data_IF_122348338026
#
_entry.id   IF_122348338026
#
_cell.length_a   1.000
_cell.length_b   1.000
_cell.length_c   1.000
_cell.angle_alpha   90.00
_cell.angle_beta   90.00
_cell.angle_gamma   90.00
#
_symmetry.space_group_name_H-M   'P 1'
#
loop_
_entity.id
_entity.type
_entity.pdbx_description
1 polymer ?
#
# COMPACT_ATOMS: atom_id res chain seq x y z
N UNK A 1 -60.99 37.42 -11.91
CA UNK A 1 -60.33 37.31 -13.42
C UNK A 1 -58.31 38.51 -13.22
N UNK A 2 -57.89 37.46 -13.61
CA UNK A 2 -56.44 37.91 -13.65
C UNK A 2 -55.57 37.08 -14.30
N UNK A 3 -55.67 36.74 -15.83
CA UNK A 3 -54.40 35.57 -16.73
C UNK A 3 -52.84 36.60 -16.77
N UNK A 4 -52.36 35.48 -16.50
CA UNK A 4 -50.98 35.76 -16.22
C UNK A 4 -50.33 34.56 -16.98
N UNK A 5 -49.73 34.33 -18.04
CA UNK A 5 -49.37 33.64 -19.06
C UNK A 5 -47.99 32.72 -19.47
N UNK A 6 -48.00 31.61 -19.02
CA UNK A 6 -46.72 30.74 -20.16
C UNK A 6 -45.36 31.33 -20.23
N UNK A 7 -44.49 30.78 -19.20
CA UNK A 7 -43.08 30.72 -19.54
C UNK A 7 -42.13 29.34 -18.83
N UNK A 8 -43.23 28.04 -19.91
CA UNK A 8 -42.31 26.99 -20.07
C UNK A 8 -40.79 26.82 -19.80
N UNK A 9 -39.98 27.41 -18.34
CA UNK A 9 -38.51 27.34 -18.73
C UNK A 9 -37.82 25.38 -18.40
N UNK A 10 -37.92 24.99 -19.58
CA UNK A 10 -37.43 23.99 -20.14
C UNK A 10 -35.97 23.85 -20.25
N UNK A 11 -35.66 23.55 -18.35
CA UNK A 11 -33.68 23.16 -18.50
C UNK A 11 -33.85 21.89 -18.52
N UNK A 12 -33.71 21.42 -20.08
CA UNK A 12 -33.00 20.15 -20.73
C UNK A 12 -31.76 20.31 -20.20
N UNK A 13 -31.14 19.23 -18.71
CA UNK A 13 -30.21 19.01 -18.47
C UNK A 13 -29.29 18.35 -19.51
N UNK A 14 -28.82 18.72 -20.38
CA UNK A 14 -27.66 17.93 -21.11
C UNK A 14 -26.78 16.55 -20.61
N UNK A 15 -27.63 15.68 -20.24
CA UNK A 15 -26.36 14.42 -20.07
C UNK A 15 -25.71 14.51 -20.55
N UNK A 16 -24.02 15.25 -19.88
CA UNK A 16 -22.67 14.47 -20.45
C UNK A 16 -22.45 13.44 -20.25
N UNK A 17 -22.77 12.82 -21.79
CA UNK A 17 -22.10 11.87 -21.94
C UNK A 17 -20.53 11.53 -21.18
N UNK A 18 -20.46 10.51 -20.47
CA UNK A 18 -19.14 10.63 -20.21
C UNK A 18 -17.90 9.84 -21.37
N UNK A 19 -17.74 10.33 -22.50
CA UNK A 19 -16.74 9.52 -23.43
C UNK A 19 -15.65 9.04 -22.48
N UNK A 20 -15.49 7.91 -22.43
CA UNK A 20 -14.52 7.09 -22.23
C UNK A 20 -12.76 7.75 -23.05
N UNK A 21 -12.45 8.92 -23.13
CA UNK A 21 -11.19 9.00 -23.30
C UNK A 21 -10.18 8.05 -23.47
N UNK A 22 -10.09 7.34 -23.99
CA UNK A 22 -9.02 6.42 -24.54
C UNK A 22 -8.07 7.27 -24.17
N UNK A 23 -7.56 6.90 -23.44
CA UNK A 23 -6.03 7.11 -22.67
C UNK A 23 -4.63 6.81 -23.81
N UNK A 24 -4.58 8.12 -24.36
CA UNK A 24 -3.48 8.16 -25.59
C UNK A 24 -2.50 7.05 -25.52
N UNK A 25 -2.17 6.18 -26.30
CA UNK A 25 -0.95 5.32 -26.55
C UNK A 25 0.28 5.64 -25.62
N UNK A 26 0.42 7.23 -25.79
CA UNK A 26 1.76 8.02 -24.79
C UNK A 26 1.38 7.58 -23.51
N UNK A 27 0.49 8.22 -22.75
CA UNK A 27 -0.03 7.76 -21.54
C UNK A 27 -0.65 6.35 -20.73
N UNK A 28 -0.82 5.61 -21.70
CA UNK A 28 -0.66 3.73 -21.18
C UNK A 28 1.20 3.66 -21.45
N UNK A 29 1.54 3.95 -22.25
CA UNK A 29 2.93 3.69 -22.30
C UNK A 29 3.91 4.40 -20.98
N UNK A 30 3.42 5.65 -20.78
CA UNK A 30 4.01 6.20 -19.61
C UNK A 30 3.48 5.62 -18.43
N UNK A 31 2.50 5.16 -17.89
CA UNK A 31 1.29 4.63 -17.09
C UNK A 31 2.29 3.13 -16.89
N UNK A 32 2.53 2.49 -17.60
CA UNK A 32 3.58 1.05 -17.75
C UNK A 32 4.79 1.23 -17.33
N UNK A 33 6.05 2.58 -17.76
CA UNK A 33 6.69 2.59 -17.55
C UNK A 33 7.31 3.46 -15.99
N UNK A 34 6.25 4.00 -15.64
CA UNK A 34 5.91 3.91 -14.18
C UNK A 34 6.05 3.29 -13.25
N UNK A 35 5.24 2.19 -13.64
CA UNK A 35 4.66 1.32 -12.98
C UNK A 35 6.04 -0.03 -12.89
N UNK A 36 6.49 -0.06 -13.88
CA UNK A 36 7.97 -1.00 -14.17
C UNK A 36 9.30 -0.02 -12.81
N UNK A 37 9.24 1.10 -13.71
CA UNK A 37 10.13 1.99 -12.64
C UNK A 37 9.94 2.20 -11.32
N UNK A 38 8.53 2.46 -11.24
CA UNK A 38 8.31 1.90 -9.08
C UNK A 38 8.67 0.88 -8.75
N UNK A 39 8.04 -0.03 -9.59
CA UNK A 39 8.68 -1.64 -9.24
C UNK A 39 10.22 -1.99 -9.24
N UNK A 40 11.10 -1.59 -10.14
CA UNK A 40 12.46 -1.41 -10.05
C UNK A 40 13.61 -1.94 -8.88
N UNK A 41 12.86 -1.05 -7.78
CA UNK A 41 14.26 -1.34 -6.41
C UNK A 41 14.14 -2.80 -5.89
N UNK A 42 12.76 -3.74 -5.94
CA UNK A 42 12.77 -4.67 -4.94
C UNK A 42 13.49 -6.07 -6.64
N UNK A 43 13.03 -5.80 -8.05
CA UNK A 43 13.97 -6.03 -8.50
C UNK A 43 15.50 -6.29 -9.00
N UNK A 44 16.32 -4.66 -8.27
CA UNK A 44 17.43 -4.77 -8.23
C UNK A 44 18.57 -5.57 -7.25
N UNK A 45 16.90 -6.36 -6.70
CA UNK A 45 17.79 -7.27 -5.77
C UNK A 45 18.33 -8.59 -6.40
N UNK A 46 17.96 -8.73 -7.91
CA UNK A 46 18.95 -9.64 -8.67
C UNK A 46 20.27 -9.54 -9.70
N UNK A 47 19.84 -7.82 -9.67
CA UNK A 47 21.64 -7.13 -9.89
C UNK A 47 22.84 -7.32 -9.16
N UNK A 48 22.74 -7.54 -8.11
CA UNK A 48 23.51 -7.51 -6.51
C UNK A 48 24.03 -8.80 -7.03
N UNK A 49 23.45 -9.57 -7.80
CA UNK A 49 24.27 -11.29 -8.17
C UNK A 49 25.24 -11.06 -9.28
N UNK A 50 25.01 -10.12 -10.08
CA UNK A 50 25.68 -9.69 -11.45
C UNK A 50 27.05 -9.20 -11.68
N UNK A 51 27.05 -8.38 -10.26
CA UNK A 51 28.53 -7.44 -10.39
C UNK A 51 29.54 -8.43 -9.86
N UNK A 52 30.73 -8.21 -10.02
CA UNK A 52 31.70 -9.56 -9.60
C UNK A 52 32.57 -8.71 -8.80
N UNK A 53 32.20 -8.63 -7.42
CA UNK A 53 32.61 -8.46 -6.68
C UNK A 53 32.87 -10.10 -5.77
N UNK A 54 33.88 -10.05 -5.35
CA UNK A 54 34.54 -11.22 -4.91
C UNK A 54 34.06 -11.91 -3.84
N UNK A 55 34.07 -13.49 -4.36
CA UNK A 55 33.18 -14.24 -3.42
C UNK A 55 33.01 -14.29 -2.43
N UNK A 56 34.10 -14.21 -1.67
CA UNK A 56 34.37 -14.30 -0.30
C UNK A 56 33.68 -12.59 0.53
N UNK A 57 33.85 -11.55 0.09
CA UNK A 57 32.97 -10.38 0.22
C UNK A 57 31.25 -10.87 0.04
N UNK A 58 30.72 -11.12 -1.00
CA UNK A 58 30.19 -11.34 -1.24
C UNK A 58 29.35 -12.39 -0.29
N UNK A 59 29.80 -13.30 0.24
CA UNK A 59 29.43 -14.46 1.22
C UNK A 59 29.06 -13.80 2.39
N UNK A 60 30.03 -12.67 3.31
CA UNK A 60 29.63 -12.24 3.90
C UNK A 60 28.47 -10.87 3.94
N UNK A 61 28.37 -10.40 3.35
CA UNK A 61 27.48 -9.34 2.77
C UNK A 61 26.38 -9.84 2.57
N UNK A 62 25.96 -11.07 1.83
CA UNK A 62 25.14 -11.61 1.89
C UNK A 62 25.02 -12.74 2.94
N UNK A 63 25.33 -13.01 3.83
CA UNK A 63 25.44 -13.47 5.44
C UNK A 63 24.82 -12.30 5.87
N UNK A 64 25.44 -11.32 6.05
CA UNK A 64 24.76 -10.30 6.87
C UNK A 64 23.34 -9.67 6.43
N UNK A 65 22.70 -10.00 5.12
CA UNK A 65 21.48 -9.97 4.39
C UNK A 65 20.77 -10.92 4.74
N UNK A 66 21.41 -12.03 4.76
CA UNK A 66 20.41 -13.22 5.42
C UNK A 66 20.48 -12.98 6.64
N UNK A 67 21.21 -12.91 7.81
CA UNK A 67 21.01 -12.69 9.16
C UNK A 67 19.89 -11.19 9.55
N UNK A 68 19.74 -10.03 8.48
CA UNK A 68 18.91 -8.95 8.65
C UNK A 68 17.29 -10.02 7.43
N UNK A 69 17.55 -10.74 6.95
CA UNK A 69 16.45 -11.89 6.42
C UNK A 69 15.52 -12.60 7.11
N UNK A 70 16.64 -13.27 8.08
CA UNK A 70 15.94 -14.11 8.92
C UNK A 70 15.34 -12.93 10.15
N UNK A 71 15.90 -12.14 10.48
CA UNK A 71 15.07 -11.36 11.37
C UNK A 71 13.68 -10.50 10.76
N UNK A 72 13.57 -10.39 9.19
CA UNK A 72 12.60 -10.32 8.76
C UNK A 72 11.91 -10.92 7.62
N UNK A 73 11.14 -12.20 7.52
CA UNK A 73 10.97 -13.28 6.84
C UNK A 73 10.80 -12.98 5.26
N UNK A 74 11.73 -12.37 4.51
CA UNK A 74 11.49 -11.66 3.19
C UNK A 74 11.42 -12.60 2.12
N UNK A 75 10.01 -12.09 1.53
CA UNK A 75 9.12 -12.40 0.32
C UNK A 75 9.51 -13.23 -0.33
N UNK A 76 9.44 -14.26 -1.05
CA UNK A 76 10.36 -15.20 -2.73
C UNK A 76 9.98 -13.84 -3.36
N UNK A 77 10.64 -13.74 -4.76
CA UNK A 77 10.16 -13.07 -5.91
C UNK A 77 8.68 -14.45 -6.01
N UNK A 78 8.27 -15.11 -5.89
CA UNK A 78 7.07 -16.20 -6.29
C UNK A 78 6.25 -15.15 -5.28
N UNK A 79 6.38 -15.21 -4.10
CA UNK A 79 5.35 -14.76 -3.21
C UNK A 79 4.84 -13.41 -3.43
N UNK A 80 6.02 -12.46 -3.63
CA UNK A 80 5.50 -11.34 -4.46
C UNK A 80 4.71 -11.20 -5.17
N UNK A 81 5.23 -11.94 -6.55
CA UNK A 81 4.44 -12.07 -7.35
C UNK A 81 2.30 -12.54 -7.04
N UNK A 82 2.28 -13.31 -6.69
CA UNK A 82 1.09 -14.43 -6.23
C UNK A 82 0.08 -12.99 -5.28
N UNK A 83 1.29 -12.12 -4.26
CA UNK A 83 0.39 -11.02 -4.21
C UNK A 83 0.11 -10.21 -4.74
N UNK A 84 0.84 -9.52 -5.84
CA UNK A 84 0.12 -8.43 -6.75
C UNK A 84 -1.15 -9.49 -7.89
N UNK A 85 -1.09 -10.65 -7.67
CA UNK A 85 -2.52 -11.16 -8.54
C UNK A 85 -3.49 -10.80 -7.70
N UNK A 86 -4.60 -10.13 -8.67
CA UNK A 86 -6.39 -10.61 -8.01
C UNK A 86 -6.65 -11.47 -6.87
N UNK A 87 -6.87 -10.89 -5.76
CA UNK A 87 -7.53 -12.28 -4.68
C UNK A 87 -8.48 -13.12 -5.12
N UNK A 88 -9.32 -12.77 -6.31
CA UNK A 88 -10.00 -13.77 -6.42
C UNK A 88 -9.57 -14.73 -7.60
N UNK A 89 -8.41 -14.59 -8.68
CA UNK A 89 -7.79 -15.59 -8.86
C UNK A 89 -6.86 -16.49 -8.46
N UNK A 90 -6.76 -16.43 -7.37
CA UNK A 90 -5.58 -17.35 -6.60
C UNK A 90 -6.49 -18.52 -6.20
N UNK A 91 -5.59 -19.40 -6.96
CA UNK A 91 -5.95 -21.00 -6.42
C UNK A 91 -5.91 -21.29 -4.97
N UNK A 92 -6.44 -22.66 -4.22
CA UNK A 92 -6.12 -23.04 -2.92
C UNK A 92 -4.65 -23.35 -2.98
N UNK A 93 -4.09 -23.95 -3.53
CA UNK A 93 -2.40 -24.15 -3.56
C UNK A 93 -1.67 -22.67 -3.92
N UNK A 94 -2.16 -21.79 -4.03
CA UNK A 94 -1.37 -20.26 -3.94
C UNK A 94 -1.68 -19.73 -2.22
N UNK A 95 -2.73 -19.85 -1.89
CA UNK A 95 -2.98 -19.65 -0.72
C UNK A 95 -2.25 -20.25 0.22
N UNK A 96 -2.45 -21.78 0.19
CA UNK A 96 -1.74 -23.02 1.02
C UNK A 96 -0.16 -21.83 1.34
N UNK A 97 0.20 -21.49 -0.55
CA UNK A 97 1.98 -21.84 -0.19
C UNK A 97 1.61 -20.19 0.61
N UNK A 98 1.15 -19.49 0.25
CA UNK A 98 1.39 -18.39 0.81
C UNK A 98 0.79 -17.98 2.50
N UNK A 99 0.22 -18.79 2.94
CA UNK A 99 0.00 -19.23 4.41
C UNK A 99 0.99 -19.66 5.09
N UNK A 100 2.42 -20.70 4.37
CA UNK A 100 3.42 -20.95 5.08
C UNK A 100 4.36 -19.91 5.58
N UNK A 101 4.27 -18.89 4.48
CA UNK A 101 5.27 -17.95 4.50
C UNK A 101 4.61 -16.98 5.35
N UNK A 102 3.17 -16.63 5.19
CA UNK A 102 2.58 -15.51 5.53
C UNK A 102 1.91 -15.56 7.10
N UNK A 103 1.03 -16.20 6.91
CA UNK A 103 0.17 -16.48 7.75
C UNK A 103 1.22 -16.70 9.41
N UNK A 104 2.00 -16.76 9.57
CA UNK A 104 3.19 -16.73 11.07
C UNK A 104 3.64 -15.42 11.31
N UNK A 105 4.02 -14.40 10.44
CA UNK A 105 4.33 -12.74 10.55
C UNK A 105 3.27 -12.29 12.04
N UNK A 106 4.50 -11.77 12.65
CA UNK A 106 3.83 -10.57 13.91
C UNK A 106 2.42 -10.47 13.58
N UNK A 107 2.75 -9.48 12.90
CA UNK A 107 1.18 -8.60 12.29
C UNK A 107 -0.19 -9.71 12.46
N UNK A 108 -0.04 -11.09 12.05
CA UNK A 108 -0.86 -11.87 11.86
C UNK A 108 -1.40 -12.71 13.16
N UNK A 109 -0.10 -13.16 13.73
CA UNK A 109 -0.07 -13.86 14.73
C UNK A 109 -1.66 -13.56 16.35
N UNK A 110 -1.58 -12.47 16.10
CA UNK A 110 -3.05 -11.93 17.08
C UNK A 110 -4.27 -12.43 16.74
N UNK A 111 -4.53 -13.21 15.22
CA UNK A 111 -5.41 -13.49 14.89
C UNK A 111 -5.68 -15.04 15.02
N UNK A 112 -7.14 -15.50 14.90
CA UNK A 112 -7.46 -17.31 15.07
C UNK A 112 -6.92 -17.48 13.50
N UNK A 113 -6.56 -18.69 13.24
CA UNK A 113 -6.00 -19.45 12.29
C UNK A 113 -6.99 -19.26 10.77
N UNK A 114 -8.08 -19.68 11.38
CA UNK A 114 -9.23 -19.00 10.31
C UNK A 114 -9.25 -17.63 9.38
N UNK A 115 -9.26 -16.84 10.70
CA UNK A 115 -9.18 -15.27 9.78
C UNK A 115 -7.40 -15.48 9.36
N UNK A 116 -6.29 -16.02 9.42
CA UNK A 116 -5.39 -15.56 9.06
C UNK A 116 -5.53 -16.30 7.87
N UNK A 117 -5.98 -17.37 7.43
CA UNK A 117 -6.49 -17.41 6.00
C UNK A 117 -6.89 -16.74 4.92
N UNK A 118 -7.75 -16.49 5.50
CA UNK A 118 -8.68 -15.40 5.14
C UNK A 118 -7.32 -13.96 4.47
N UNK A 119 -7.08 -13.72 5.61
CA UNK A 119 -6.14 -12.42 5.70
C UNK A 119 -5.00 -12.30 4.49
N UNK A 120 -4.20 -13.95 4.51
CA UNK A 120 -3.42 -14.26 3.44
C UNK A 120 -3.99 -14.44 2.32
N UNK A 121 -5.21 -14.55 1.60
CA UNK A 121 -5.63 -15.14 0.85
C UNK A 121 -6.39 -13.66 0.06
N UNK A 122 -6.78 -12.64 1.09
CA UNK A 122 -7.06 -11.42 0.23
C UNK A 122 -6.40 -10.11 0.49
N UNK A 123 -4.66 -9.93 0.95
CA UNK A 123 -4.07 -9.31 0.75
C UNK A 123 -3.31 -8.95 -0.16
N UNK A 124 -2.59 -7.78 -0.28
CA UNK A 124 -1.65 -7.69 -1.47
C UNK A 124 -0.70 -7.05 -1.39
N UNK A 125 0.43 -7.53 -2.15
CA UNK A 125 2.02 -6.73 -1.98
C UNK A 125 1.70 -5.94 -2.75
N UNK A 126 2.63 -4.60 -1.69
CA UNK A 126 2.93 -2.81 -2.53
C UNK A 126 4.19 -2.54 -1.92
N UNK A 127 4.95 -1.96 -2.98
CA UNK A 127 6.27 -1.27 -2.17
C UNK A 127 6.40 0.02 -2.33
N UNK A 128 7.02 0.95 -1.59
CA UNK A 128 6.98 2.00 -1.41
C UNK A 128 8.41 2.62 -0.56
N UNK A 129 9.34 3.22 -1.97
CA UNK A 129 10.31 4.10 -1.72
C UNK A 129 10.62 4.86 -0.31
N UNK A 130 11.51 5.82 0.12
CA UNK A 130 11.26 6.50 1.27
C UNK A 130 10.65 7.54 0.53
N UNK A 131 10.30 8.66 1.65
CA UNK A 131 9.62 9.87 1.24
C UNK A 131 8.41 9.90 1.12
N UNK A 132 7.75 8.74 1.04
CA UNK A 132 6.42 8.61 0.23
C UNK A 132 5.28 8.64 1.22
N UNK A 133 4.41 9.98 1.15
CA UNK A 133 3.33 9.73 1.70
C UNK A 133 2.39 8.63 1.68
N UNK A 134 1.95 7.66 1.64
CA UNK A 134 1.01 6.59 2.04
C UNK A 134 0.22 6.51 2.52
N UNK A 135 -0.53 7.32 3.54
CA UNK A 135 -2.14 7.70 3.72
C UNK A 135 -1.80 9.10 4.56
N UNK A 136 -2.87 9.48 3.87
CA UNK A 136 -2.66 11.12 4.55
C UNK A 136 -3.92 11.26 4.93
N UNK A 137 -4.03 12.23 6.25
CA UNK A 137 -4.99 12.81 6.95
C UNK A 137 -5.89 13.56 5.94
N UNK A 138 -7.12 13.26 6.49
CA UNK A 138 -8.22 13.84 6.45
C UNK A 138 -8.72 13.21 5.09
N UNK A 139 -7.94 12.31 4.01
CA UNK A 139 -8.64 11.90 3.04
C UNK A 139 -9.68 10.42 3.29
N UNK A 140 -9.68 9.71 2.09
CA UNK A 140 -11.08 8.41 2.48
C UNK A 140 -10.34 7.48 2.55
N UNK A 141 -10.64 6.38 3.54
CA UNK A 141 -10.07 5.37 4.19
C UNK A 141 -10.37 3.99 2.90
N UNK A 142 -9.51 3.11 2.65
CA UNK A 142 -9.51 2.47 1.30
C UNK A 142 -8.90 1.37 1.54
N UNK A 143 -7.86 1.26 2.23
CA UNK A 143 -7.47 0.16 2.98
C UNK A 143 -6.37 -0.23 4.12
N UNK A 144 -6.56 -1.37 4.99
CA UNK A 144 -5.40 -1.19 6.08
C UNK A 144 -3.88 -1.76 5.60
N UNK A 145 -2.38 -1.06 6.37
CA UNK A 145 -1.34 -1.94 5.99
C UNK A 145 -0.84 -2.45 6.89
N UNK A 146 -0.15 -3.87 6.69
CA UNK A 146 1.10 -4.37 7.63
C UNK A 146 2.34 -4.15 6.89
N UNK A 147 3.34 -3.65 8.04
CA UNK A 147 4.47 -3.17 7.56
C UNK A 147 5.26 -4.50 7.70
N UNK A 148 5.66 -4.96 6.71
CA UNK A 148 6.63 -6.27 6.26
C UNK A 148 8.02 -6.12 6.29
N UNK A 149 8.83 -4.64 5.85
CA UNK A 149 10.43 -4.48 6.53
C UNK A 149 10.16 -2.51 5.92
N UNK A 150 11.23 -2.03 6.45
CA UNK A 150 11.02 -0.61 6.53
C UNK A 150 10.65 -0.10 7.72
N UNK A 151 10.50 1.49 7.73
CA UNK A 151 10.40 2.07 8.63
C UNK A 151 9.21 3.26 8.13
N UNK A 152 7.91 4.07 9.15
CA UNK A 152 7.21 4.76 8.71
C UNK A 152 7.13 5.38 10.21
N UNK A 153 6.90 6.58 8.99
CA UNK A 153 6.49 7.99 10.41
C UNK A 153 4.99 7.62 10.55
N UNK A 154 4.06 8.11 11.42
CA UNK A 154 2.86 8.69 11.41
C UNK A 154 2.93 10.30 12.15
N UNK A 155 2.10 11.11 11.45
CA UNK A 155 2.18 12.51 12.19
C UNK A 155 0.69 12.75 11.89
N UNK A 156 0.45 13.85 12.69
CA UNK A 156 -0.96 14.40 13.02
C UNK A 156 -0.75 15.63 12.49
N UNK A 157 -1.78 16.45 12.17
CA UNK A 157 -1.57 18.01 11.72
C UNK A 157 -2.90 18.23 12.00
N UNK A 158 -2.87 19.31 13.33
CA UNK A 158 -4.23 20.01 14.20
C UNK A 158 -3.88 21.31 14.00
N UNK A 159 -4.74 22.34 14.27
CA UNK A 159 -4.50 23.87 14.50
C UNK A 159 -4.06 24.30 15.87
N UNK A 160 -3.19 24.86 15.81
CA UNK A 160 -2.56 25.51 17.01
C UNK A 160 -3.87 26.29 17.73
N UNK A 161 -4.31 25.67 19.01
CA UNK A 161 -5.41 27.30 19.28
C UNK A 161 -4.82 28.51 19.95
N UNK A 162 -3.89 28.52 20.02
CA UNK A 162 -2.87 29.69 20.93
C UNK A 162 -2.87 30.62 19.26
N UNK A 163 -1.70 30.07 18.38
CA UNK A 163 -1.39 30.92 17.25
C UNK A 163 -2.32 30.61 16.07
N UNK A 164 -3.60 29.91 15.78
CA UNK A 164 -3.93 29.85 14.32
C UNK A 164 -3.04 29.66 13.32
N UNK A 165 -2.07 28.53 13.87
CA UNK A 165 -1.05 27.84 12.66
C UNK A 165 -1.23 26.13 12.70
N UNK A 166 -1.25 25.78 11.61
CA UNK A 166 -1.06 24.31 11.29
C UNK A 166 -0.23 24.09 11.90
N UNK A 167 0.17 23.13 12.54
CA UNK A 167 1.37 22.46 13.58
C UNK A 167 1.14 20.58 13.35
N UNK A 168 2.36 20.11 12.76
CA UNK A 168 2.52 19.14 12.58
C UNK A 168 3.18 18.10 13.63
N UNK A 169 2.54 17.07 14.15
CA UNK A 169 3.58 16.16 15.24
C UNK A 169 3.66 15.38 14.74
N UNK A 170 4.85 14.56 15.06
CA UNK A 170 4.93 12.88 14.86
C UNK A 170 4.37 12.35 16.22
N UNK A 171 3.50 11.72 15.89
CA UNK A 171 2.85 10.76 17.39
C UNK A 171 3.09 9.38 17.19
N UNK A 172 3.92 8.82 16.09
CA UNK A 172 4.67 7.43 16.19
C UNK A 172 5.29 6.69 15.01
N UNK A 173 5.95 5.80 15.14
CA UNK A 173 7.03 5.41 14.53
C UNK A 173 6.80 4.04 14.27
N UNK A 174 6.45 3.34 13.04
CA UNK A 174 6.01 2.01 12.38
C UNK A 174 7.09 0.96 12.10
N UNK A 175 7.36 0.01 12.67
CA UNK A 175 8.29 -1.22 12.26
C UNK A 175 7.57 -2.07 11.89
N UNK A 176 8.45 -3.59 11.23
CA UNK A 176 7.79 -4.20 10.96
C UNK A 176 7.20 -5.59 11.56
N UNK A 177 6.10 -6.08 11.50
CA UNK A 177 4.87 -6.07 12.25
C UNK A 177 3.48 -5.65 13.00
N UNK A 178 4.02 -4.08 12.86
CA UNK A 178 2.78 -2.79 12.91
C UNK A 178 1.88 -3.00 11.93
N UNK A 179 0.84 -2.57 12.53
CA UNK A 179 -0.46 -2.30 11.43
C UNK A 179 -0.64 -1.18 11.32
N UNK A 180 -1.34 -0.21 10.30
CA UNK A 180 -1.82 1.26 10.15
C UNK A 180 -2.89 1.07 9.29
N UNK A 181 -3.64 2.38 9.68
CA UNK A 181 -4.97 2.82 8.93
C UNK A 181 -6.11 1.77 9.05
N UNK A 182 -5.88 0.80 10.43
CA UNK A 182 -6.95 0.16 10.90
C UNK A 182 -8.07 0.89 11.66
N UNK A 183 -8.11 2.20 12.39
CA UNK A 183 -9.38 2.53 12.61
C UNK A 183 -10.24 3.35 11.95
N UNK A 184 -9.69 4.03 10.77
CA UNK A 184 -10.59 5.35 9.74
C UNK A 184 -11.09 4.13 8.84
N UNK A 185 -10.95 2.33 8.97
CA UNK A 185 -11.60 1.54 8.14
C UNK A 185 -12.61 0.80 8.87
N UNK A 186 -12.31 0.73 10.07
CA UNK A 186 -13.43 0.32 11.31
C UNK A 186 -14.44 0.92 11.67
N UNK A 187 -14.27 2.65 11.49
CA UNK A 187 -14.81 3.02 12.55
C UNK A 187 -15.93 4.18 11.49
N UNK A 188 -15.45 3.88 10.14
CA UNK A 188 -16.18 4.55 8.45
C UNK A 188 -15.70 6.18 8.48
N UNK A 189 -14.26 6.44 9.37
CA UNK A 189 -14.09 7.94 9.35
C UNK A 189 -12.88 8.36 8.77
N UNK A 190 -12.70 9.45 8.79
CA UNK A 190 -11.51 10.20 7.76
C UNK A 190 -10.30 9.51 8.25
N UNK A 191 -9.03 9.59 7.55
CA UNK A 191 -7.55 9.31 8.06
C UNK A 191 -7.02 10.27 9.36
N UNK A 192 -6.99 9.35 9.91
CA UNK A 192 -6.70 10.10 11.56
C UNK A 192 -5.68 10.74 11.52
N UNK A 193 -4.43 10.25 10.87
CA UNK A 193 -2.88 10.21 10.62
C UNK A 193 -2.36 10.29 9.41
N UNK A 194 -1.61 11.11 9.36
CA UNK A 194 -0.72 11.18 7.84
C UNK A 194 0.51 9.80 7.82
N UNK A 195 0.47 8.66 7.24
CA UNK A 195 1.73 7.65 7.45
C UNK A 195 2.84 8.02 6.53
N UNK A 196 3.66 8.22 6.15
CA UNK A 196 5.02 8.72 5.50
C UNK A 196 6.01 7.69 5.58
N UNK A 197 6.69 6.78 4.49
CA UNK A 197 7.95 5.82 4.34
C UNK A 197 8.92 7.12 4.92
N UNK A 198 9.98 6.49 5.92
CA UNK A 198 11.30 7.12 6.02
C UNK A 198 12.65 6.07 5.72
N UNK A 199 11.79 5.28 5.34
CA UNK A 199 12.66 4.22 4.28
C UNK A 199 12.19 3.40 2.83
N UNK A 200 13.46 2.38 2.20
CA UNK A 200 12.29 1.87 1.55
C UNK A 200 11.66 0.33 2.36
N UNK A 201 10.13 0.43 1.84
CA UNK A 201 9.13 -0.34 3.01
C UNK A 201 8.45 -1.21 1.75
N UNK A 202 8.15 -2.51 2.84
CA UNK A 202 7.57 -3.58 1.87
C UNK A 202 6.71 -3.85 2.66
N UNK A 203 4.79 -3.62 2.18
CA UNK A 203 3.67 -3.88 3.05
C UNK A 203 2.89 -4.57 2.58
N UNK A 204 1.79 -5.57 3.40
CA UNK A 204 0.31 -6.03 2.88
C UNK A 204 -0.39 -5.20 3.09
N UNK A 205 -1.09 -4.84 1.81
CA UNK A 205 -2.49 -3.86 1.63
C UNK A 205 -3.82 -5.11 1.97
N UNK A 206 -4.55 -5.14 2.87
CA UNK A 206 -5.89 -5.47 3.25
C UNK A 206 -6.74 -4.47 2.30
N UNK A 207 -7.85 -3.86 1.12
CA UNK A 207 -8.73 -3.20 0.72
C UNK A 207 -9.87 -3.34 1.57
N UNK A 208 -10.55 -2.28 1.72
CA UNK A 208 -11.74 -2.49 1.78
C UNK A 208 -12.82 -2.67 0.71
N UNK A 209 -13.50 -4.07 0.43
CA UNK A 209 -14.41 -4.43 -0.25
C UNK A 209 -15.75 -3.45 -0.38
#
# INVERSE_FOLDING_TARGET
MERLSILSDGHRRKKKSVRREQMSGKHRFRALVRMVLNHRPWLVELDRVGLGVDATIMKNVLMIDVITREKYQSLTLANKSLLRKDASLRTEEDIESLYKVIGNLKCFRRYPENVRKELVASTYFEYFGPDRVIVKQEHESTFLGFVLRGELEVTYTKMDPVFGKLVTEVTSHLFPGDVFGEVSLLHNVPRTDTVTSLTAVELLILKKD
#
